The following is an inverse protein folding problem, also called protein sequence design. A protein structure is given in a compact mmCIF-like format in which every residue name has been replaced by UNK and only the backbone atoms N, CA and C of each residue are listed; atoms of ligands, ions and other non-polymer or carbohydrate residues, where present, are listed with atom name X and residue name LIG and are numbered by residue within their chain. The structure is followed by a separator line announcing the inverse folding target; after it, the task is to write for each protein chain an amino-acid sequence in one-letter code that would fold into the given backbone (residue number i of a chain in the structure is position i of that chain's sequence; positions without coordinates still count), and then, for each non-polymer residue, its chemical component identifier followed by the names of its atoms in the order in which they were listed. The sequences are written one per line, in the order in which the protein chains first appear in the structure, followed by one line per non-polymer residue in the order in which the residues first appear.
data_IF_983724571063
#
_entry.id   IF_983724571063
#
_cell.length_a   1.000
_cell.length_b   1.000
_cell.length_c   1.000
_cell.angle_alpha   90.00
_cell.angle_beta   90.00
_cell.angle_gamma   90.00
#
_symmetry.space_group_name_H-M   'P 1'
#
loop_
_entity.id
_entity.type
_entity.pdbx_description
1 polymer ?
#
# COMPACT_ATOMS: atom_id res chain seq x y z
N UNK A 1 -15.00 -23.91 14.51
CA UNK A 1 -15.96 -22.69 15.11
C UNK A 1 -15.40 -21.11 13.53
N UNK A 2 -16.25 -21.05 12.81
CA UNK A 2 -15.50 -20.19 11.70
C UNK A 2 -15.97 -19.07 11.58
N UNK A 3 -15.15 -17.95 12.72
CA UNK A 3 -15.16 -16.74 13.39
C UNK A 3 -14.87 -15.68 12.12
N UNK A 4 -15.35 -15.38 11.38
CA UNK A 4 -14.90 -14.35 10.21
C UNK A 4 -15.35 -13.08 10.65
N UNK A 5 -15.93 -12.89 11.83
CA UNK A 5 -15.77 -11.11 12.45
C UNK A 5 -14.52 -10.72 12.57
N UNK A 6 -14.30 -9.55 11.96
CA UNK A 6 -13.52 -8.57 12.36
C UNK A 6 -12.89 -8.49 13.90
N UNK A 7 -12.09 -8.84 14.62
CA UNK A 7 -11.22 -8.93 16.14
C UNK A 7 -11.68 -7.50 16.45
N UNK A 8 -11.63 -7.25 17.62
CA UNK A 8 -11.12 -5.93 17.95
C UNK A 8 -10.04 -5.61 17.98
N UNK A 9 -9.80 -3.83 17.69
CA UNK A 9 -8.49 -3.48 17.56
C UNK A 9 -7.75 -3.13 18.86
N UNK A 10 -6.58 -3.07 19.13
CA UNK A 10 -5.97 -2.65 20.43
C UNK A 10 -5.76 -1.36 20.81
N UNK A 11 -6.75 -1.00 21.57
CA UNK A 11 -6.71 0.18 21.96
C UNK A 11 -5.78 0.88 23.28
N UNK A 12 -4.57 0.00 23.52
CA UNK A 12 -4.08 0.02 24.30
C UNK A 12 -2.80 -0.95 24.49
N UNK A 13 -1.38 -0.15 23.98
CA UNK A 13 -0.18 -1.06 24.03
C UNK A 13 0.22 -2.08 25.35
N UNK A 14 0.63 -3.23 24.95
CA UNK A 14 1.00 -3.48 26.54
C UNK A 14 2.28 -2.77 27.37
N UNK A 15 1.66 -2.64 28.65
CA UNK A 15 3.26 -1.78 29.30
C UNK A 15 3.56 -0.41 28.57
N UNK A 16 2.52 0.03 28.36
CA UNK A 16 1.96 1.77 27.96
C UNK A 16 2.96 2.69 28.57
N UNK A 17 2.51 2.46 29.74
CA UNK A 17 2.78 3.28 30.77
C UNK A 17 3.95 2.25 31.90
N UNK A 18 3.67 1.14 32.02
CA UNK A 18 4.62 0.43 32.80
C UNK A 18 5.95 0.21 32.90
N UNK A 19 6.92 -0.25 33.70
CA UNK A 19 8.40 -0.14 34.11
C UNK A 19 8.51 -1.77 32.74
N UNK A 20 9.29 -1.33 31.81
CA UNK A 20 10.18 -1.62 30.44
C UNK A 20 11.57 -1.43 30.48
N UNK A 21 12.18 -2.54 30.02
CA UNK A 21 13.74 -1.88 29.71
C UNK A 21 13.59 -1.98 28.00
N UNK A 22 14.54 -1.21 27.36
CA UNK A 22 14.71 -0.85 26.14
C UNK A 22 15.09 -2.50 25.53
N UNK A 23 15.49 -3.40 24.68
CA UNK A 23 15.70 -4.85 24.35
C UNK A 23 16.50 -4.09 23.33
N UNK A 24 17.91 -4.36 22.96
CA UNK A 24 18.70 -3.89 22.42
C UNK A 24 19.03 -5.35 21.17
N UNK A 25 18.88 -4.64 20.21
CA UNK A 25 19.11 -5.06 18.70
C UNK A 25 20.47 -6.66 18.93
N UNK A 26 21.24 -5.74 19.76
CA UNK A 26 22.69 -7.32 19.63
C UNK A 26 22.27 -7.16 21.16
N UNK A 27 23.16 -8.69 21.50
CA UNK A 27 23.34 -8.76 22.57
C UNK A 27 25.21 -8.14 23.13
N UNK A 28 25.03 -7.77 24.41
CA UNK A 28 26.58 -7.73 24.82
C UNK A 28 27.01 -8.53 25.77
N UNK A 29 28.41 -8.02 26.15
CA UNK A 29 28.91 -9.24 27.41
C UNK A 29 28.09 -8.80 29.00
N UNK A 30 27.70 -7.62 29.20
CA UNK A 30 26.64 -6.69 30.36
C UNK A 30 25.38 -8.05 30.40
N UNK A 31 24.86 -7.35 28.86
CA UNK A 31 23.30 -7.71 28.74
C UNK A 31 22.98 -9.61 28.96
N UNK A 32 24.60 -10.36 28.51
CA UNK A 32 24.32 -11.39 28.88
C UNK A 32 24.78 -11.84 30.30
N UNK A 33 25.67 -11.18 30.94
CA UNK A 33 25.80 -11.15 32.30
C UNK A 33 24.79 -11.44 33.10
N UNK A 34 24.07 -9.88 32.99
CA UNK A 34 23.00 -9.64 33.54
C UNK A 34 21.43 -10.20 33.27
N UNK A 35 21.00 -11.33 32.28
CA UNK A 35 20.41 -12.11 32.11
C UNK A 35 19.13 -11.40 31.39
N UNK A 36 19.54 -10.17 31.02
CA UNK A 36 18.80 -9.20 29.91
C UNK A 36 18.69 -10.17 28.38
N UNK A 37 17.43 -9.24 28.22
CA UNK A 37 16.70 -10.17 26.50
C UNK A 37 17.84 -9.33 25.67
N UNK A 38 18.15 -9.65 24.41
CA UNK A 38 18.62 -9.17 23.38
C UNK A 38 17.95 -9.39 22.21
N UNK A 39 17.44 -8.47 20.55
CA UNK A 39 16.77 -9.29 19.70
C UNK A 39 17.47 -10.52 18.34
N UNK A 40 18.43 -10.36 19.14
CA UNK A 40 19.47 -11.55 18.14
C UNK A 40 19.82 -12.59 18.44
N UNK A 41 19.78 -12.59 20.31
CA UNK A 41 20.56 -13.66 20.93
C UNK A 41 18.85 -14.04 22.01
N UNK A 42 17.38 -13.38 22.35
CA UNK A 42 16.71 -13.71 22.84
C UNK A 42 17.26 -13.62 24.54
N UNK A 43 16.59 -14.47 25.25
CA UNK A 43 16.75 -14.42 26.69
C UNK A 43 18.63 -15.27 27.22
N UNK A 44 19.38 -15.08 27.42
CA UNK A 44 20.42 -15.52 27.36
C UNK A 44 20.46 -16.85 28.50
N UNK A 45 21.46 -17.70 28.06
CA UNK A 45 20.84 -19.08 28.64
C UNK A 45 20.91 -19.01 30.34
N UNK A 46 21.91 -17.67 30.92
CA UNK A 46 21.87 -17.52 31.83
C UNK A 46 20.50 -17.76 33.35
N UNK A 47 19.62 -16.94 32.18
CA UNK A 47 18.55 -17.27 32.08
C UNK A 47 17.55 -18.71 32.68
N UNK A 48 17.94 -19.44 32.38
CA UNK A 48 17.68 -21.26 32.89
C UNK A 48 18.26 -22.16 33.65
N UNK A 49 19.01 -21.54 34.23
CA UNK A 49 20.41 -21.78 35.00
C UNK A 49 19.13 -21.95 36.71
N UNK A 50 19.37 -22.89 37.14
CA UNK A 50 19.04 -22.92 38.89
C UNK A 50 19.28 -21.54 39.42
N UNK A 51 18.75 -21.04 40.23
CA UNK A 51 18.89 -19.88 41.03
C UNK A 51 20.41 -20.06 42.04
N UNK A 52 20.46 -21.67 42.60
CA UNK A 52 21.30 -22.28 43.11
C UNK A 52 22.24 -22.36 42.72
N UNK A 53 22.83 -22.87 41.73
CA UNK A 53 23.57 -22.92 40.47
C UNK A 53 24.42 -21.49 39.73
N UNK A 54 23.63 -20.00 40.45
CA UNK A 54 23.64 -18.90 40.14
C UNK A 54 22.88 -18.40 38.39
N UNK A 55 22.03 -18.73 38.55
CA UNK A 55 21.42 -18.39 37.18
C UNK A 55 20.71 -17.40 37.54
N UNK A 56 19.64 -16.65 36.79
CA UNK A 56 19.31 -15.06 36.83
C UNK A 56 17.88 -15.27 36.04
N UNK A 57 16.71 -15.49 36.82
CA UNK A 57 15.45 -15.30 36.09
C UNK A 57 15.28 -14.21 34.98
N UNK A 58 14.63 -14.82 33.71
CA UNK A 58 13.96 -13.58 33.01
C UNK A 58 13.70 -12.40 33.60
N UNK A 59 14.02 -10.71 33.19
CA UNK A 59 13.18 -9.76 33.58
C UNK A 59 11.82 -9.53 33.48
N UNK A 60 10.86 -8.69 34.24
CA UNK A 60 9.29 -8.37 34.03
C UNK A 60 9.64 -7.49 32.77
N UNK A 61 10.49 -6.74 33.48
CA UNK A 61 10.89 -5.31 32.54
C UNK A 61 10.97 -5.49 30.99
N UNK A 62 12.09 -7.28 30.77
CA UNK A 62 12.26 -7.53 29.49
C UNK A 62 11.06 -7.90 28.43
N UNK A 63 10.33 -8.44 29.39
CA UNK A 63 8.95 -9.02 28.66
C UNK A 63 8.12 -7.68 28.35
N UNK A 64 8.25 -6.53 29.52
CA UNK A 64 7.16 -5.47 29.31
C UNK A 64 7.52 -5.05 27.71
N UNK A 65 9.02 -5.06 27.33
CA UNK A 65 9.79 -4.05 26.64
C UNK A 65 9.46 -4.98 25.20
N UNK A 66 9.91 -6.16 25.13
CA UNK A 66 9.54 -6.99 23.87
C UNK A 66 7.86 -6.87 23.37
N UNK A 67 6.86 -7.15 24.53
CA UNK A 67 5.58 -6.84 24.05
C UNK A 67 4.86 -6.03 23.99
N UNK A 68 6.06 -4.87 24.71
CA UNK A 68 5.51 -3.26 24.64
C UNK A 68 6.17 -2.47 22.77
N UNK A 69 6.98 -3.23 22.30
CA UNK A 69 7.30 -2.97 20.86
C UNK A 69 6.44 -3.64 19.99
N UNK A 70 6.22 -5.17 20.24
CA UNK A 70 5.63 -5.85 19.56
C UNK A 70 3.89 -5.38 19.24
N UNK A 71 3.31 -4.78 20.39
CA UNK A 71 1.74 -4.32 20.43
C UNK A 71 1.81 -3.04 19.76
N UNK A 72 2.94 -2.47 19.79
CA UNK A 72 2.69 -1.15 19.48
C UNK A 72 2.74 -0.96 17.44
N UNK A 73 3.38 -2.37 17.17
CA UNK A 73 3.05 -2.00 15.89
C UNK A 73 2.09 -2.95 15.08
N UNK A 74 1.44 -3.67 15.76
CA UNK A 74 0.24 -4.51 15.83
C UNK A 74 -1.01 -3.10 16.11
N UNK A 75 -0.90 -2.45 16.73
CA UNK A 75 -1.78 -1.14 16.92
C UNK A 75 -1.71 -0.22 15.85
N UNK A 76 -0.59 -0.02 15.80
CA UNK A 76 -0.16 1.09 14.27
C UNK A 76 -0.82 0.33 12.68
N UNK A 77 -0.78 -0.88 12.50
CA UNK A 77 -1.47 -1.92 11.61
C UNK A 77 -2.69 -1.95 11.59
N UNK A 78 -3.23 -2.32 12.90
CA UNK A 78 -4.63 -2.27 13.17
C UNK A 78 -5.50 -1.04 12.95
N UNK A 79 -4.40 0.25 13.07
CA UNK A 79 -5.10 1.64 12.66
C UNK A 79 -4.50 1.98 11.07
N UNK A 80 -4.46 0.38 9.89
CA UNK A 80 -4.43 1.09 8.74
C UNK A 80 -3.14 1.68 8.64
N UNK A 81 -2.15 1.40 9.54
CA UNK A 81 -0.67 1.69 8.51
C UNK A 81 -0.14 1.13 7.91
N UNK A 82 0.50 1.63 6.61
CA UNK A 82 1.36 0.78 5.95
C UNK A 82 2.75 1.83 5.76
N UNK A 83 3.32 0.98 5.44
CA UNK A 83 5.64 1.18 5.23
C UNK A 83 5.06 1.83 3.77
N UNK A 84 5.97 3.55 3.77
CA UNK A 84 6.52 4.09 2.99
C UNK A 84 7.83 3.08 2.53
N UNK A 85 8.64 3.81 0.80
CA UNK A 85 9.71 3.32 1.19
C UNK A 85 11.07 3.79 1.94
N UNK A 86 11.72 3.05 2.66
CA UNK A 86 12.71 3.48 3.51
C UNK A 86 14.12 2.55 3.11
N UNK A 87 15.40 3.56 2.76
CA UNK A 87 16.40 3.10 2.01
C UNK A 87 17.29 2.22 2.96
N UNK A 88 17.03 2.54 4.24
CA UNK A 88 18.16 2.07 5.59
C UNK A 88 17.20 0.37 5.80
N UNK A 89 16.02 0.45 5.55
CA UNK A 89 15.46 -0.90 5.81
C UNK A 89 15.79 -1.63 5.11
N UNK A 90 15.72 -1.65 3.67
CA UNK A 90 15.75 -2.07 2.48
C UNK A 90 17.22 -3.03 2.61
N UNK A 91 17.99 -1.81 2.88
CA UNK A 91 19.98 -2.59 2.83
C UNK A 91 19.60 -3.34 3.75
N UNK A 92 19.27 -2.78 4.84
CA UNK A 92 18.99 -4.02 6.19
C UNK A 92 18.70 -5.39 6.04
N UNK A 93 17.72 -5.53 5.02
CA UNK A 93 17.00 -6.84 4.93
C UNK A 93 17.17 -7.47 3.24
N UNK A 94 18.42 -6.71 2.54
CA UNK A 94 18.60 -7.48 1.20
C UNK A 94 17.63 -6.86 0.34
N UNK A 95 16.61 -5.97 0.55
CA UNK A 95 15.83 -5.38 -0.60
C UNK A 95 14.44 -6.15 -0.14
N UNK A 96 13.45 -5.36 -0.71
CA UNK A 96 11.87 -5.59 -0.58
C UNK A 96 11.64 -6.92 -1.42
N UNK A 97 10.76 -8.19 -1.20
CA UNK A 97 10.76 -9.10 -1.60
C UNK A 97 9.72 -8.83 -2.81
N UNK A 98 9.66 -9.88 -3.49
CA UNK A 98 8.46 -9.81 -4.64
C UNK A 98 7.03 -9.65 -3.79
N UNK A 99 6.12 -8.91 -4.91
CA UNK A 99 5.02 -8.88 -3.87
C UNK A 99 4.51 -7.91 -2.48
N UNK A 100 6.20 -7.39 -1.84
CA UNK A 100 5.57 -6.19 -1.14
C UNK A 100 4.84 -5.09 -1.68
N UNK A 101 3.68 -4.73 -0.69
CA UNK A 101 3.24 -3.50 -0.73
C UNK A 101 3.78 -2.09 0.34
N UNK A 102 4.18 -1.02 -0.35
CA UNK A 102 4.29 -0.05 0.37
C UNK A 102 3.32 1.36 -0.43
N UNK A 103 3.04 1.91 1.04
CA UNK A 103 2.29 3.02 0.72
C UNK A 103 3.30 4.16 -0.20
N UNK A 104 3.16 4.68 -1.09
CA UNK A 104 3.70 6.39 -1.77
C UNK A 104 3.72 6.96 -0.60
N UNK A 105 4.85 8.12 -0.88
CA UNK A 105 5.24 9.06 -0.11
C UNK A 105 3.93 10.06 0.47
N UNK A 106 3.56 10.50 -0.97
CA UNK A 106 2.50 11.14 -0.47
C UNK A 106 1.00 10.55 -0.08
N UNK A 107 1.09 9.33 0.27
CA UNK A 107 -0.23 8.54 1.02
C UNK A 107 -1.61 8.47 0.31
N UNK A 108 -1.27 8.31 -1.11
CA UNK A 108 -2.44 8.71 -1.61
C UNK A 108 -2.84 7.20 -2.99
N UNK A 109 -1.84 6.51 -3.29
CA UNK A 109 -1.55 4.93 -3.81
C UNK A 109 -0.38 4.43 -3.23
N UNK A 110 -0.23 2.81 -3.87
CA UNK A 110 0.67 2.40 -3.39
C UNK A 110 1.26 1.62 -4.28
N UNK A 111 2.16 1.13 -4.33
CA UNK A 111 3.52 0.48 -4.76
C UNK A 111 3.71 -0.99 -4.75
N UNK A 112 3.47 -2.07 -5.49
CA UNK A 112 4.12 -3.88 -5.33
C UNK A 112 5.33 -3.79 -6.08
N UNK A 113 6.20 -4.36 -5.44
CA UNK A 113 7.43 -4.81 -5.96
C UNK A 113 7.06 -6.07 -7.08
N UNK A 114 7.70 -6.19 -7.98
CA UNK A 114 7.51 -7.24 -8.95
C UNK A 114 8.50 -8.26 -9.11
N UNK A 115 9.74 -7.76 -7.97
CA UNK A 115 10.71 -8.50 -8.10
C UNK A 115 11.47 -8.93 -6.93
N UNK A 116 12.33 -9.73 -6.40
CA UNK A 116 13.20 -10.01 -5.44
C UNK A 116 14.08 -8.93 -5.21
N UNK A 117 14.17 -8.88 -3.50
CA UNK A 117 15.16 -8.15 -3.56
C UNK A 117 15.28 -6.90 -3.64
N UNK A 118 14.13 -6.34 -4.30
CA UNK A 118 14.05 -4.69 -4.63
C UNK A 118 14.70 -3.44 -4.14
N UNK A 119 15.76 -2.96 -4.13
CA UNK A 119 15.98 -2.02 -3.74
C UNK A 119 16.00 -0.41 -3.85
N UNK A 120 15.31 -0.62 -5.16
CA UNK A 120 14.88 0.93 -5.85
C UNK A 120 13.60 1.66 -5.20
N UNK A 121 14.38 2.76 -5.06
CA UNK A 121 12.90 4.12 -4.30
C UNK A 121 11.61 4.47 -5.75
N UNK A 122 10.55 3.01 -5.29
CA UNK A 122 9.49 3.79 -6.45
C UNK A 122 8.96 5.02 -7.00
N UNK A 123 9.14 5.81 -5.33
CA UNK A 123 9.12 7.39 -5.20
C UNK A 123 9.76 8.18 -6.42
N UNK A 124 11.14 7.72 -6.72
CA UNK A 124 11.58 8.12 -7.41
C UNK A 124 12.60 7.54 -9.04
N UNK A 125 10.80 6.75 -9.39
CA UNK A 125 10.88 6.11 -10.77
C UNK A 125 11.87 4.97 -10.57
N UNK A 126 12.20 4.36 -9.61
CA UNK A 126 12.58 2.93 -9.21
C UNK A 126 12.20 1.79 -9.69
N UNK A 127 13.00 0.75 -10.64
CA UNK A 127 12.92 -0.27 -11.49
C UNK A 127 11.81 -1.29 -10.67
N UNK A 128 10.79 -1.78 -11.46
CA UNK A 128 10.63 -3.34 -10.77
C UNK A 128 9.07 -3.37 -9.78
N UNK A 129 8.60 -2.07 -9.87
CA UNK A 129 7.70 -1.29 -9.03
C UNK A 129 6.13 -1.53 -10.13
N UNK A 130 4.96 -1.76 -9.47
CA UNK A 130 3.97 -1.50 -10.49
C UNK A 130 2.91 -0.46 -9.50
N UNK A 131 2.59 0.44 -10.21
CA UNK A 131 1.30 1.54 -9.06
C UNK A 131 0.06 0.57 -8.99
N UNK A 132 -0.17 -0.34 -8.30
CA UNK A 132 -1.89 -1.48 -8.12
C UNK A 132 -3.07 -0.20 -7.71
N UNK A 133 -2.71 0.97 -7.83
CA UNK A 133 -3.97 2.31 -7.25
C UNK A 133 -4.36 2.78 -8.78
N UNK A 134 -3.12 2.53 -9.45
CA UNK A 134 -3.35 3.30 -10.59
C UNK A 134 -4.23 2.23 -12.17
N UNK A 135 -4.80 2.98 -12.99
CA UNK A 135 -4.94 2.34 -13.96
C UNK A 135 -6.67 1.26 -13.76
N UNK A 136 -7.37 1.72 -12.80
CA UNK A 136 -8.74 1.39 -12.89
C UNK A 136 -9.72 2.71 -13.23
N UNK A 137 -10.80 1.69 -13.89
CA UNK A 137 -12.09 2.76 -14.49
C UNK A 137 -12.66 3.68 -13.03
N UNK A 138 -12.12 4.89 -13.39
CA UNK A 138 -12.90 5.48 -12.23
C UNK A 138 -14.95 5.89 -11.98
N UNK A 139 -14.90 5.97 -13.25
CA UNK A 139 -16.50 6.17 -14.05
C UNK A 139 -16.75 6.19 -15.52
N UNK A 140 -17.79 5.70 -15.77
CA UNK A 140 -18.66 5.98 -17.28
C UNK A 140 -19.48 7.11 -17.00
N UNK A 141 -19.41 8.33 -18.17
CA UNK A 141 -20.38 9.13 -17.96
C UNK A 141 -20.97 9.57 -19.70
N UNK A 142 -22.26 9.12 -19.70
CA UNK A 142 -23.31 9.16 -20.81
C UNK A 142 -23.55 10.50 -20.91
N UNK A 143 -23.51 11.05 -22.07
CA UNK A 143 -24.08 12.60 -22.35
C UNK A 143 -25.23 11.86 -23.49
N UNK A 144 -26.20 12.36 -23.10
CA UNK A 144 -27.13 12.28 -24.29
C UNK A 144 -27.67 13.66 -24.95
N UNK A 145 -26.99 14.93 -24.66
CA UNK A 145 -26.84 16.09 -25.32
C UNK A 145 -25.70 16.48 -24.91
N UNK A 146 -25.47 17.22 -25.37
CA UNK A 146 -23.92 18.65 -25.44
C UNK A 146 -24.16 18.71 -24.23
N UNK A 147 -22.77 18.63 -23.81
CA UNK A 147 -22.06 18.87 -21.72
C UNK A 147 -21.10 18.92 -22.05
N UNK A 148 -20.71 19.07 -21.10
CA UNK A 148 -19.05 19.53 -20.14
C UNK A 148 -18.58 18.19 -19.69
N UNK A 149 -17.90 17.89 -19.63
CA UNK A 149 -17.20 16.85 -18.33
C UNK A 149 -16.40 17.18 -17.58
N UNK A 150 -16.37 17.72 -16.40
CA UNK A 150 -15.72 17.61 -15.21
C UNK A 150 -15.32 16.66 -14.71
N UNK A 151 -13.51 16.16 -15.11
CA UNK A 151 -12.89 15.36 -14.45
C UNK A 151 -13.06 14.76 -13.03
N UNK A 152 -13.42 13.24 -12.85
CA UNK A 152 -14.21 13.23 -11.93
C UNK A 152 -12.29 13.22 -10.66
N UNK A 153 -12.70 12.98 -9.59
CA UNK A 153 -11.36 13.50 -8.77
C UNK A 153 -10.35 12.23 -8.65
N UNK A 154 -9.42 12.44 -9.46
CA UNK A 154 -8.45 11.51 -9.72
C UNK A 154 -8.02 11.08 -10.96
N UNK A 155 -8.98 11.49 -11.71
CA UNK A 155 -8.43 11.26 -13.08
C UNK A 155 -7.54 11.79 -13.88
N UNK A 156 -6.72 10.80 -14.61
CA UNK A 156 -4.97 10.80 -14.68
C UNK A 156 -5.70 10.96 -16.41
N UNK A 157 -6.45 9.88 -16.60
CA UNK A 157 -6.78 10.22 -18.43
C UNK A 157 -8.60 9.82 -18.64
N UNK A 158 -9.09 10.10 -19.83
CA UNK A 158 -10.41 9.65 -19.83
C UNK A 158 -10.54 9.43 -21.80
N UNK A 159 -11.13 8.45 -21.69
CA UNK A 159 -11.20 7.47 -22.96
C UNK A 159 -12.28 8.34 -23.46
N UNK A 160 -12.35 9.18 -24.45
CA UNK A 160 -13.91 9.55 -25.19
C UNK A 160 -14.24 8.81 -26.32
N UNK A 161 -15.30 7.91 -26.19
CA UNK A 161 -15.71 7.49 -27.74
C UNK A 161 -16.95 8.29 -28.04
N UNK A 162 -16.64 8.46 -29.22
CA UNK A 162 -17.82 9.64 -29.59
C UNK A 162 -18.92 8.59 -30.75
N UNK A 163 -19.97 8.52 -30.94
CA UNK A 163 -21.05 7.77 -31.73
C UNK A 163 -21.45 8.91 -32.86
N UNK A 164 -20.52 9.36 -33.69
CA UNK A 164 -20.56 10.44 -34.52
C UNK A 164 -22.31 10.02 -35.40
N UNK A 165 -23.41 10.89 -35.25
CA UNK A 165 -24.52 10.66 -36.13
C UNK A 165 -24.20 10.70 -37.68
N UNK A 166 -24.67 9.60 -37.82
CA UNK A 166 -24.07 9.67 -39.36
C UNK A 166 -24.97 11.05 -39.99
N UNK A 167 -24.22 11.69 -41.18
CA UNK A 167 -24.97 12.70 -41.20
C UNK A 167 -25.87 12.10 -42.83
N UNK A 168 -26.77 12.01 -42.77
CA UNK A 168 -27.69 11.61 -44.08
C UNK A 168 -27.57 12.93 -44.68
N UNK A 169 -27.34 12.92 -46.12
CA UNK A 169 -27.81 14.27 -46.90
C UNK A 169 -29.49 14.24 -46.90
N UNK A 170 -30.20 15.78 -46.99
CA UNK A 170 -31.85 15.53 -47.33
C UNK A 170 -31.60 15.23 -49.22
N UNK A 171 -32.40 14.17 -48.74
CA UNK A 171 -33.18 13.49 -49.87
C UNK A 171 -32.32 13.76 -52.02
N UNK A 172 -31.25 13.46 -51.83
CA UNK A 172 -30.82 13.96 -53.03
C UNK A 172 -31.33 12.79 -54.21
N UNK A 173 -31.83 13.94 -54.76
CA UNK A 173 -32.69 12.81 -56.46
C UNK A 173 -31.66 12.17 -57.22
N UNK A 174 -32.27 10.96 -57.59
CA UNK A 174 -31.69 10.13 -58.69
C UNK A 174 -31.62 11.44 -59.98
N UNK A 175 -30.27 11.24 -60.62
CA UNK A 175 -29.66 11.83 -61.61
C UNK A 175 -29.07 11.38 -62.99
N UNK A 176 -30.03 11.74 -64.18
CA UNK A 176 -29.40 11.15 -65.53
C UNK A 176 -27.73 11.48 -66.02
N UNK A 177 -27.25 11.09 -67.05
CA UNK A 177 -25.95 11.10 -67.45
C UNK A 177 -25.52 12.55 -67.99
N UNK A 178 -24.51 13.19 -67.39
CA UNK A 178 -23.73 14.66 -67.42
C UNK A 178 -24.93 15.42 -66.44
N UNK A 179 -25.53 15.22 -65.49
CA UNK A 179 -25.95 16.35 -64.58
C UNK A 179 -25.57 15.74 -63.04
N UNK A 180 -25.63 16.58 -62.02
CA UNK A 180 -24.69 16.92 -60.49
C UNK A 180 -26.18 17.34 -59.73
N UNK A 181 -26.69 16.18 -59.05
CA UNK A 181 -27.44 16.66 -57.39
C UNK A 181 -26.74 17.26 -56.49
N UNK A 182 -26.92 18.77 -56.18
CA UNK A 182 -26.66 19.33 -55.00
C UNK A 182 -27.94 19.36 -54.04
N UNK A 183 -27.48 18.77 -52.70
CA UNK A 183 -28.43 19.16 -51.64
C UNK A 183 -27.91 19.49 -50.40
N UNK A 184 -28.42 20.46 -49.46
CA UNK A 184 -28.04 20.59 -48.00
C UNK A 184 -27.64 19.36 -47.55
N UNK A 185 -26.41 19.85 -46.77
CA UNK A 185 -26.44 18.30 -45.70
C UNK A 185 -27.20 18.40 -44.64
N UNK A 186 -27.88 17.03 -44.82
CA UNK A 186 -29.05 16.57 -43.94
C UNK A 186 -28.57 16.98 -42.26
N UNK A 187 -29.57 17.85 -41.39
CA UNK A 187 -29.36 17.94 -40.19
C UNK A 187 -29.29 17.25 -39.08
N UNK A 188 -28.67 17.56 -37.67
CA UNK A 188 -27.94 16.79 -36.96
C UNK A 188 -29.41 16.18 -36.51
N UNK A 189 -29.36 14.37 -36.40
CA UNK A 189 -30.31 14.06 -35.79
C UNK A 189 -30.19 14.44 -34.53
N UNK A 190 -31.94 14.92 -33.98
CA UNK A 190 -32.20 15.02 -32.89
C UNK A 190 -31.98 13.94 -31.88
#
# INVERSE_FOLDING_TARGET
MNNSAMPSRLTVVFSASGDKNTIPVNSTSETLADGLAAMDSGFPPLTRIALSAGGKPPKGQDFNGIFNDAYTRLQWEQAGGFYTFDSAFSAAIGGYPKGAILINSARDGFWQSTIENNTTNPDAGGIGWINFSSGRLLNVQTFLSSGTYTPTPGTKSAVVEMVGGGGGSDAAPATGAGQVSIVSGGGAGS
#
